data_IF_953527338616
#
_entry.id   IF_953527338616
#
_cell.length_a   1.000
_cell.length_b   1.000
_cell.length_c   1.000
_cell.angle_alpha   90.00
_cell.angle_beta   90.00
_cell.angle_gamma   90.00
#
_symmetry.space_group_name_H-M   'P 1'
#
loop_
_entity.id
_entity.type
_entity.pdbx_description
1 polymer ?
#
# COMPACT_ATOMS: atom_id res chain seq x y z
N UNK A 1 -1.03 -16.25 -16.99
CA UNK A 1 -1.91 -15.77 -15.13
C UNK A 1 -3.19 -15.60 -16.03
N UNK A 2 -4.14 -16.24 -15.73
CA UNK A 2 -5.43 -15.55 -16.43
C UNK A 2 -6.16 -14.43 -15.48
N UNK A 3 -6.67 -13.54 -15.91
CA UNK A 3 -7.00 -12.01 -15.20
C UNK A 3 -8.41 -12.67 -14.16
N UNK A 4 -8.33 -12.38 -12.86
CA UNK A 4 -9.39 -12.70 -12.32
C UNK A 4 -10.86 -12.22 -12.30
N UNK A 5 -11.65 -12.31 -11.63
CA UNK A 5 -12.98 -11.96 -11.59
C UNK A 5 -12.77 -10.72 -10.73
N UNK A 6 -12.37 -9.07 -11.42
CA UNK A 6 -12.55 -8.07 -10.74
C UNK A 6 -13.46 -7.78 -9.62
N UNK A 7 -13.00 -6.64 -8.26
CA UNK A 7 -14.20 -6.32 -8.08
C UNK A 7 -14.16 -4.98 -8.42
N UNK A 8 -13.40 -3.79 -9.18
CA UNK A 8 -13.83 -2.39 -9.83
C UNK A 8 -15.08 -2.24 -10.61
N UNK A 9 -16.28 -2.04 -10.36
CA UNK A 9 -17.07 -1.35 -11.15
C UNK A 9 -16.99 -0.11 -12.03
N UNK A 10 -15.38 0.98 -11.49
CA UNK A 10 -14.54 1.65 -12.30
C UNK A 10 -13.61 1.04 -13.20
N UNK A 11 -13.73 0.28 -14.27
CA UNK A 11 -12.92 -0.35 -14.92
C UNK A 11 -11.39 0.46 -15.53
N UNK A 12 -11.85 1.73 -15.93
CA UNK A 12 -10.18 2.27 -15.92
C UNK A 12 -9.15 1.92 -15.85
N UNK A 13 -8.66 1.54 -14.83
CA UNK A 13 -7.15 1.15 -14.74
C UNK A 13 -6.89 -0.47 -15.68
N UNK A 14 -8.28 -1.64 -15.24
CA UNK A 14 -8.05 -2.74 -15.64
C UNK A 14 -8.23 -2.28 -17.07
N UNK A 15 -8.43 -1.44 -18.15
CA UNK A 15 -8.96 -1.32 -19.59
C UNK A 15 -7.45 -0.50 -20.13
N UNK A 16 -6.77 -0.13 -19.28
CA UNK A 16 -5.19 0.44 -19.22
C UNK A 16 -4.24 -0.32 -18.71
N UNK A 17 -4.11 -1.54 -18.32
CA UNK A 17 -3.37 -2.81 -18.04
C UNK A 17 -2.94 -3.19 -19.70
N UNK A 18 -2.07 -3.54 -19.78
CA UNK A 18 -0.91 -4.23 -20.77
C UNK A 18 -2.17 -5.68 -20.85
N UNK A 19 -2.19 -6.50 -22.38
CA UNK A 19 -3.06 -7.43 -22.56
C UNK A 19 -2.27 -8.49 -20.99
N UNK A 20 -2.89 -9.41 -20.73
CA UNK A 20 -2.38 -10.52 -19.30
C UNK A 20 -0.99 -11.28 -20.29
N UNK A 21 -1.18 -11.73 -21.22
CA UNK A 21 -0.59 -12.14 -21.92
C UNK A 21 1.03 -11.38 -21.37
N UNK A 22 1.34 -10.13 -21.42
CA UNK A 22 2.51 -9.17 -21.23
C UNK A 22 2.84 -8.94 -19.77
N UNK A 23 1.82 -9.33 -18.84
CA UNK A 23 1.88 -9.54 -17.42
C UNK A 23 2.87 -10.02 -16.66
N UNK A 24 3.65 -9.30 -16.37
CA UNK A 24 4.62 -9.97 -15.20
C UNK A 24 4.25 -11.43 -14.47
N UNK A 25 4.85 -12.57 -15.07
CA UNK A 25 5.07 -13.90 -14.50
C UNK A 25 5.72 -13.96 -12.91
N UNK A 26 4.44 -13.46 -12.02
CA UNK A 26 5.00 -13.04 -10.61
C UNK A 26 4.56 -14.81 -10.22
N UNK A 27 5.66 -16.07 -10.30
CA UNK A 27 5.71 -17.63 -10.02
C UNK A 27 5.73 -17.60 -7.95
N UNK A 28 4.68 -18.03 -8.06
CA UNK A 28 4.12 -18.86 -7.05
C UNK A 28 4.75 -18.00 -5.26
N UNK A 29 3.72 -16.96 -5.34
CA UNK A 29 4.02 -15.99 -4.28
C UNK A 29 3.23 -16.11 -2.96
N UNK A 30 2.15 -17.36 -3.55
CA UNK A 30 0.83 -18.04 -2.59
C UNK A 30 0.02 -16.77 -2.17
N UNK A 31 -0.46 -16.09 -2.86
CA UNK A 31 -1.30 -14.44 -2.75
C UNK A 31 -2.89 -15.41 -3.26
N UNK A 32 -3.55 -15.25 -2.43
CA UNK A 32 -5.33 -15.87 -2.41
C UNK A 32 -5.72 -15.12 -3.59
N UNK A 33 -7.03 -15.41 -4.12
CA UNK A 33 -7.67 -14.94 -5.08
C UNK A 33 -8.21 -13.36 -5.22
N UNK A 34 -9.10 -13.58 -4.08
CA UNK A 34 -9.20 -12.11 -2.87
C UNK A 34 -8.20 -11.93 -2.07
N UNK A 35 -7.69 -10.66 -2.00
CA UNK A 35 -6.65 -9.89 -1.54
C UNK A 35 -7.03 -8.61 -1.36
N UNK A 36 -7.06 -7.65 -0.11
CA UNK A 36 -7.25 -6.94 0.29
C UNK A 36 -6.17 -6.27 1.27
N UNK A 37 -5.19 -5.22 0.83
CA UNK A 37 -3.68 -4.65 1.39
C UNK A 37 -4.59 -3.73 2.60
N UNK A 38 -5.70 -3.59 2.67
CA UNK A 38 -6.09 -2.65 3.77
C UNK A 38 -6.51 -3.50 5.01
N UNK A 39 -7.13 -4.62 4.43
CA UNK A 39 -7.49 -5.94 5.86
C UNK A 39 -6.19 -6.47 5.74
N UNK A 40 -5.28 -7.24 5.07
CA UNK A 40 -4.18 -7.69 5.37
C UNK A 40 -2.95 -6.71 5.91
N UNK A 41 -2.96 -5.46 5.93
CA UNK A 41 -1.67 -5.05 6.78
C UNK A 41 -2.39 -4.41 7.89
N UNK A 42 -3.50 -4.29 7.70
CA UNK A 42 -4.25 -3.65 9.11
C UNK A 42 -4.63 -4.35 10.52
N UNK A 43 -5.66 -5.20 9.88
CA UNK A 43 -6.67 -6.26 10.12
C UNK A 43 -6.06 -7.18 10.99
N UNK A 44 -5.27 -8.08 10.05
CA UNK A 44 -4.50 -8.99 10.23
C UNK A 44 -3.68 -9.00 10.80
N UNK A 45 -3.12 -7.27 10.96
CA UNK A 45 -1.76 -7.43 12.07
C UNK A 45 -1.97 -6.89 13.87
N UNK A 46 -3.69 -6.60 13.60
CA UNK A 46 -4.27 -6.21 15.15
C UNK A 46 -4.76 -7.86 15.09
N UNK A 47 -5.32 -9.09 14.43
CA UNK A 47 -5.71 -10.07 14.96
C UNK A 47 -4.32 -11.12 15.45
N UNK A 48 -3.39 -10.50 15.04
CA UNK A 48 -1.80 -10.95 16.05
C UNK A 48 -1.40 -10.69 16.56
N UNK A 49 -1.28 -9.33 16.52
CA UNK A 49 -0.37 -8.88 17.45
C UNK A 49 -1.52 -7.61 18.61
N UNK A 50 -2.54 -7.81 18.71
CA UNK A 50 -3.64 -7.02 19.52
C UNK A 50 -3.52 -5.49 18.97
N UNK A 51 -5.02 -4.80 19.60
CA UNK A 51 -5.02 -3.63 19.11
C UNK A 51 -4.54 -3.03 19.92
N UNK A 52 -3.79 -2.27 21.17
CA UNK A 52 -3.00 -1.91 21.98
C UNK A 52 -1.87 -0.98 21.52
N UNK A 53 -1.21 -2.06 20.85
CA UNK A 53 0.01 -1.69 20.74
C UNK A 53 0.09 -0.46 19.72
N UNK A 54 1.19 0.34 19.92
CA UNK A 54 1.50 1.61 19.16
C UNK A 54 1.77 1.27 17.59
N UNK A 55 1.09 1.72 16.91
CA UNK A 55 1.17 2.05 15.33
C UNK A 55 1.42 3.24 14.97
N UNK A 56 1.36 4.59 14.89
CA UNK A 56 1.94 5.94 14.89
C UNK A 56 1.95 6.69 15.35
N UNK A 57 2.97 7.27 15.46
CA UNK A 57 3.58 8.58 16.18
C UNK A 57 3.28 9.80 15.49
N UNK A 58 2.79 10.71 15.84
CA UNK A 58 2.83 12.20 15.44
C UNK A 58 3.93 12.78 16.22
N UNK A 59 4.31 13.77 15.36
CA UNK A 59 5.53 15.11 16.55
C UNK A 59 5.46 15.11 17.30
N UNK A 60 4.21 16.07 16.85
CA UNK A 60 3.49 16.80 18.48
C UNK A 60 2.26 16.61 19.07
N UNK A 61 2.13 15.18 18.88
CA UNK A 61 0.96 14.56 19.31
C UNK A 61 0.79 13.12 19.75
N UNK A 62 -0.66 13.04 20.03
CA UNK A 62 -0.61 11.42 20.40
C UNK A 62 -0.06 10.42 19.66
N UNK A 63 0.56 8.92 20.75
CA UNK A 63 0.80 8.43 19.56
C UNK A 63 -0.62 7.34 19.47
N UNK A 64 -0.80 6.84 18.54
CA UNK A 64 -2.20 5.99 17.63
C UNK A 64 -2.26 4.67 18.23
N UNK A 65 -2.67 3.70 18.89
CA UNK A 65 -2.57 2.36 19.10
C UNK A 65 -3.32 1.39 17.38
N UNK A 66 -2.90 0.67 17.23
CA UNK A 66 -3.53 -0.31 16.18
C UNK A 66 -4.99 -0.22 16.07
N UNK A 67 -5.46 -0.29 17.09
CA UNK A 67 -6.92 -0.23 17.38
C UNK A 67 -7.36 0.94 16.78
N UNK A 68 -6.83 2.18 17.52
CA UNK A 68 -7.05 3.75 17.12
C UNK A 68 -7.21 4.43 15.41
N UNK A 69 -6.06 3.58 14.97
CA UNK A 69 -6.09 3.63 13.62
C UNK A 69 -6.94 2.70 12.73
N UNK A 70 -7.34 1.40 12.84
CA UNK A 70 -8.45 0.71 12.57
C UNK A 70 -10.02 1.97 12.62
N UNK A 71 -9.88 2.09 13.60
CA UNK A 71 -11.14 3.58 14.22
C UNK A 71 -11.16 4.58 13.07
N UNK A 72 -9.93 4.91 12.45
CA UNK A 72 -9.77 6.17 11.88
C UNK A 72 -9.98 5.85 10.22
N UNK A 73 -9.32 4.44 10.05
CA UNK A 73 -9.43 3.99 8.90
C UNK A 73 -10.98 3.74 8.22
N UNK A 74 -11.57 2.67 9.00
CA UNK A 74 -12.56 2.24 8.83
C UNK A 74 -13.76 3.37 9.11
N UNK A 75 -13.67 4.29 9.88
CA UNK A 75 -14.68 5.89 9.60
C UNK A 75 -14.54 6.62 8.42
N UNK A 76 -13.08 6.73 8.02
CA UNK A 76 -12.46 7.69 6.45
C UNK A 76 -13.10 6.30 5.30
N UNK A 77 -13.55 5.01 5.67
CA UNK A 77 -13.42 4.51 4.35
C UNK A 77 -15.26 4.76 3.89
N UNK A 78 -15.79 4.41 5.25
CA UNK A 78 -17.33 4.74 5.10
C UNK A 78 -17.81 5.95 4.70
N UNK A 79 -17.13 7.15 5.52
CA UNK A 79 -17.30 8.55 5.14
C UNK A 79 -17.45 8.78 3.68
N UNK A 80 -16.18 7.63 2.76
CA UNK A 80 -16.19 8.01 1.40
C UNK A 80 -16.86 6.91 0.41
N UNK A 81 -17.37 5.90 0.91
CA UNK A 81 -18.86 4.87 0.35
C UNK A 81 -20.00 5.69 0.37
N UNK A 82 -20.13 5.50 1.41
CA UNK A 82 -21.62 6.15 1.52
C UNK A 82 -22.00 7.90 1.74
N UNK A 83 -21.00 8.63 2.07
CA UNK A 83 -21.38 9.97 1.58
C UNK A 83 -21.10 10.71 0.32
N UNK A 84 -19.99 10.62 -0.10
CA UNK A 84 -19.53 10.73 -1.37
C UNK A 84 -19.64 9.81 -2.44
N UNK A 85 -19.86 8.50 -2.35
CA UNK A 85 -20.12 8.01 -3.21
C UNK A 85 -18.91 7.32 -4.16
N UNK A 86 -17.81 7.05 -3.43
CA UNK A 86 -16.41 6.74 -3.94
C UNK A 86 -17.28 4.86 -3.97
N UNK A 87 -16.98 4.32 -5.10
CA UNK A 87 -16.94 3.15 -5.25
C UNK A 87 -15.44 2.26 -6.34
N UNK A 88 -15.63 0.78 -6.13
CA UNK A 88 -14.27 0.07 -6.73
C UNK A 88 -13.91 0.43 -7.64
N UNK A 89 -12.83 0.79 -7.74
CA UNK A 89 -12.09 1.03 -8.89
C UNK A 89 -11.82 2.72 -9.16
N UNK A 90 -12.73 3.16 -8.49
CA UNK A 90 -12.37 4.90 -8.51
C UNK A 90 -11.18 5.56 -8.02
N UNK A 91 -11.04 6.26 -8.50
CA UNK A 91 -9.07 7.17 -8.70
C UNK A 91 -9.70 8.51 -7.50
N UNK A 92 -8.87 8.01 -6.39
CA UNK A 92 -8.60 8.95 -5.31
C UNK A 92 -7.36 9.48 -4.49
N UNK A 93 -7.18 10.72 -5.15
CA UNK A 93 -5.49 11.44 -5.25
C UNK A 93 -5.48 11.56 -3.33
N UNK A 94 -4.09 11.41 -2.87
CA UNK A 94 -3.80 11.53 -1.90
C UNK A 94 -2.52 11.92 -1.58
N UNK A 95 -2.95 13.65 -1.47
CA UNK A 95 -1.27 14.40 -0.81
C UNK A 95 -1.27 15.13 0.73
N UNK A 96 -0.31 14.88 0.77
CA UNK A 96 0.08 15.35 2.48
C UNK A 96 1.45 15.73 2.70
N UNK A 97 2.09 15.91 4.04
CA UNK A 97 3.16 15.53 4.81
C UNK A 97 2.86 14.95 5.28
N UNK A 98 4.42 13.75 5.50
CA UNK A 98 4.67 12.80 6.47
C UNK A 98 3.96 12.93 7.77
N UNK A 99 2.75 12.60 8.04
CA UNK A 99 2.07 12.69 9.57
C UNK A 99 1.03 11.15 9.37
N UNK A 100 0.43 10.81 10.80
CA UNK A 100 0.05 9.84 10.71
C UNK A 100 -1.74 9.90 9.59
N UNK A 101 -2.34 10.86 9.22
CA UNK A 101 -3.01 11.28 8.33
C UNK A 101 -3.01 10.48 7.09
N UNK A 102 -2.12 11.04 6.46
CA UNK A 102 -1.99 10.06 4.93
C UNK A 102 -2.03 8.11 4.95
N UNK A 103 -1.44 8.07 6.25
CA UNK A 103 -1.14 6.67 6.23
C UNK A 103 -2.11 5.94 6.98
N UNK A 104 -3.54 6.91 7.40
CA UNK A 104 -4.74 6.24 7.49
C UNK A 104 -5.45 6.45 6.31
N UNK A 105 -5.36 7.37 5.54
CA UNK A 105 -6.51 7.69 4.38
C UNK A 105 -5.73 6.71 3.30
N UNK A 106 -4.54 5.98 3.69
CA UNK A 106 -4.29 5.05 2.35
C UNK A 106 -4.84 3.60 2.54
N UNK A 107 -4.76 2.83 3.90
CA UNK A 107 -5.25 1.69 3.96
C UNK A 107 -6.89 2.28 3.62
N UNK A 108 -7.42 3.46 4.22
CA UNK A 108 -8.88 3.33 4.15
C UNK A 108 -9.54 3.66 2.49
N UNK A 109 -8.88 4.28 1.73
CA UNK A 109 -9.12 3.48 0.12
C UNK A 109 -9.22 2.84 -0.45
N UNK A 110 -7.86 1.44 0.46
CA UNK A 110 -8.08 0.09 0.36
C UNK A 110 -9.06 -0.74 0.55
N UNK A 111 -9.61 -0.37 1.97
CA UNK A 111 -10.78 -1.41 2.33
C UNK A 111 -12.08 -0.71 1.67
N UNK A 112 -12.03 0.27 1.21
CA UNK A 112 -13.18 1.06 0.08
C UNK A 112 -12.98 0.13 -1.47
N UNK A 113 -12.13 -0.63 -1.60
CA UNK A 113 -11.81 -0.92 -2.93
C UNK A 113 -11.33 0.04 -3.77
N UNK A 114 -11.00 1.30 -3.38
CA UNK A 114 -10.35 2.63 -4.14
C UNK A 114 -9.23 2.13 -4.78
N UNK A 115 -8.92 2.80 -5.79
CA UNK A 115 -7.41 3.54 -6.49
C UNK A 115 -6.93 4.39 -6.12
N UNK A 116 -5.86 4.09 -4.70
CA UNK A 116 -5.18 5.44 -4.43
C UNK A 116 -4.03 5.96 -5.53
N UNK A 117 -3.93 7.09 -5.51
CA UNK A 117 -3.34 8.17 -6.78
C UNK A 117 -2.39 8.75 -5.25
N UNK A 118 -1.29 8.48 -5.18
CA UNK A 118 -0.27 9.02 -4.18
C UNK A 118 0.61 10.14 -4.95
N UNK A 119 0.87 11.14 -4.60
CA UNK A 119 1.40 12.66 -5.16
C UNK A 119 2.53 13.00 -3.78
N UNK A 120 3.77 13.56 -4.59
CA UNK A 120 4.57 13.50 -3.34
C UNK A 120 3.82 15.30 -3.07
N UNK A 121 4.34 15.61 -1.78
CA UNK A 121 4.25 16.91 -1.38
C UNK A 121 4.85 18.19 -1.86
N UNK A 122 5.67 17.72 -2.66
CA UNK A 122 6.70 19.09 -3.63
C UNK A 122 5.94 19.50 -4.64
N UNK A 123 4.54 18.63 -5.27
CA UNK A 123 3.97 18.52 -6.96
C UNK A 123 3.68 20.05 -7.34
N UNK A 124 3.87 20.43 -7.87
CA UNK A 124 3.41 22.07 -8.55
C UNK A 124 2.32 21.84 -9.13
N UNK A 125 1.20 22.93 -8.90
CA UNK A 125 0.09 22.93 -9.07
C UNK A 125 -0.54 22.61 -10.92
N UNK A 126 0.38 22.81 -11.82
CA UNK A 126 0.09 22.34 -13.74
C UNK A 126 0.78 20.69 -13.54
N UNK A 127 1.26 20.20 -12.56
CA UNK A 127 1.73 18.68 -12.38
C UNK A 127 0.76 18.03 -11.89
N UNK A 128 -0.04 18.41 -10.62
CA UNK A 128 -0.91 18.35 -10.24
C UNK A 128 -2.20 18.04 -10.87
N UNK A 129 -2.68 19.50 -11.80
CA UNK A 129 -3.77 19.43 -12.93
C UNK A 129 -3.19 18.19 -13.91
N UNK A 130 -2.05 17.45 -14.44
CA UNK A 130 -1.88 16.98 -15.35
C UNK A 130 -2.14 15.62 -14.87
N UNK A 131 -1.76 14.86 -13.43
CA UNK A 131 -1.94 13.70 -12.48
C UNK A 131 -3.31 13.55 -12.67
N UNK A 132 -3.86 14.46 -12.44
CA UNK A 132 -5.71 14.66 -11.99
C UNK A 132 -6.35 14.31 -13.21
N UNK A 133 -6.01 14.61 -14.67
CA UNK A 133 -6.57 14.45 -15.99
C UNK A 133 -5.65 13.32 -16.27
N UNK A 134 -4.69 12.83 -16.08
CA UNK A 134 -4.30 11.35 -16.54
C UNK A 134 -4.87 10.35 -16.15
N UNK A 135 -5.27 10.47 -14.86
CA UNK A 135 -5.77 9.65 -13.92
C UNK A 135 -7.59 9.42 -13.84
N UNK A 136 -8.15 10.50 -14.14
CA UNK A 136 -9.51 10.89 -14.52
C UNK A 136 -9.67 10.67 -12.93
N UNK A 137 -9.03 11.91 -12.18
CA UNK A 137 -9.38 11.56 -10.52
C UNK A 137 -10.52 12.44 -10.08
N UNK A 138 -11.37 11.94 -9.57
CA UNK A 138 -12.69 12.54 -8.76
C UNK A 138 -13.13 12.79 -7.63
N UNK A 139 -12.17 12.58 -6.88
CA UNK A 139 -12.08 12.65 -5.44
C UNK A 139 -10.29 12.81 -4.73
N UNK A 140 -10.25 13.86 -3.73
CA UNK A 140 -9.12 13.81 -3.23
C UNK A 140 -9.13 14.10 -1.60
N UNK A 141 -8.02 13.29 -0.91
CA UNK A 141 -8.03 13.65 0.38
C UNK A 141 -6.36 14.47 0.47
N UNK A 142 -6.48 15.74 1.09
CA UNK A 142 -5.46 16.53 0.97
C UNK A 142 -5.52 17.28 2.47
N UNK A 143 -4.15 17.34 2.78
CA UNK A 143 -3.48 18.34 3.52
C UNK A 143 -3.86 19.85 3.60
N UNK A 144 -4.76 20.61 4.66
CA UNK A 144 -5.04 21.80 4.63
C UNK A 144 -4.04 22.96 4.03
N UNK A 145 -2.64 22.57 4.52
CA UNK A 145 -1.62 23.54 4.15
C UNK A 145 -1.53 23.20 2.54
N UNK A 146 -2.02 22.30 1.84
CA UNK A 146 -1.83 22.51 0.60
C UNK A 146 -2.60 22.83 -0.50
N UNK A 147 -4.05 22.90 -0.07
CA UNK A 147 -4.88 22.72 -0.33
C UNK A 147 -5.12 23.92 -1.61
N UNK A 148 -4.82 25.26 -1.35
CA UNK A 148 -4.64 26.45 -2.55
C UNK A 148 -3.49 25.87 -3.28
N UNK A 149 -2.50 24.89 -3.67
CA UNK A 149 -1.74 24.49 -4.95
C UNK A 149 -2.88 23.61 -5.69
N UNK A 150 -3.97 22.80 -4.81
CA UNK A 150 -5.33 22.14 -5.47
C UNK A 150 -5.96 23.25 -6.45
N UNK A 151 -6.47 23.99 -5.67
CA UNK A 151 -7.11 24.96 -6.25
C UNK A 151 -6.31 25.66 -7.58
N UNK A 152 -5.20 26.24 -7.40
CA UNK A 152 -3.88 26.72 -8.55
C UNK A 152 -4.22 25.64 -9.52
N UNK A 153 -4.49 24.26 -9.05
CA UNK A 153 -4.82 23.41 -10.36
C UNK A 153 -5.54 23.29 -11.30
N UNK A 154 -6.71 23.99 -10.75
CA UNK A 154 -8.05 24.10 -11.58
C UNK A 154 -8.83 22.55 -11.72
N UNK A 155 -8.53 21.75 -10.97
CA UNK A 155 -8.95 20.38 -11.60
C UNK A 155 -10.75 20.61 -11.43
N UNK A 156 -11.56 21.04 -12.04
CA UNK A 156 -12.54 20.91 -12.47
C UNK A 156 -13.57 19.68 -11.97
N UNK A 157 -14.64 19.85 -11.11
CA UNK A 157 -15.35 18.85 -11.05
C UNK A 157 -14.50 17.52 -9.48
N UNK A 158 -13.50 18.08 -8.70
CA UNK A 158 -13.15 17.60 -8.41
C UNK A 158 -13.52 17.41 -6.51
N UNK A 159 -14.19 16.21 -6.10
CA UNK A 159 -14.88 16.36 -4.45
C UNK A 159 -13.30 16.34 -4.00
N UNK A 160 -12.95 17.27 -3.26
CA UNK A 160 -11.98 18.00 -2.38
C UNK A 160 -12.31 17.42 -0.93
N UNK A 161 -11.47 16.22 0.22
CA UNK A 161 -11.87 17.08 1.81
C UNK A 161 -10.26 16.75 2.03
N UNK A 162 -10.60 17.73 3.21
CA UNK A 162 -9.53 18.24 4.04
C UNK A 162 -9.22 17.06 5.36
N UNK A 163 -7.99 17.39 5.31
CA UNK A 163 -7.84 16.67 6.99
C UNK A 163 -6.70 18.17 7.21
N UNK A 164 -6.56 18.80 8.35
CA UNK A 164 -5.83 19.30 9.20
C UNK A 164 -6.14 20.72 9.43
N UNK A 165 -7.83 21.15 8.58
CA UNK A 165 -8.19 22.95 8.79
C UNK A 165 -9.00 22.57 9.79
N UNK A 166 -9.75 23.49 9.91
CA UNK A 166 -10.85 23.97 11.35
C UNK A 166 -12.32 24.01 10.53
N UNK A 167 -12.35 23.79 9.08
CA UNK A 167 -13.38 23.20 8.66
C UNK A 167 -14.57 22.08 9.08
N UNK A 168 -15.93 22.22 8.60
CA UNK A 168 -16.72 21.21 9.22
C UNK A 168 -16.56 19.53 8.43
N UNK A 169 -16.13 19.89 7.29
CA UNK A 169 -15.74 18.55 6.75
C UNK A 169 -14.38 17.59 7.05
N UNK A 170 -13.54 18.30 7.99
CA UNK A 170 -12.42 18.17 7.97
C UNK A 170 -12.24 16.41 8.73
N UNK A 171 -11.58 15.36 8.51
CA UNK A 171 -11.11 14.07 8.59
C UNK A 171 -10.91 14.31 10.07
N UNK A 172 -10.51 15.07 10.94
CA UNK A 172 -10.00 15.40 11.89
C UNK A 172 -10.69 15.45 12.96
N UNK A 173 -11.62 16.19 12.84
CA UNK A 173 -13.41 16.25 13.25
C UNK A 173 -14.09 14.50 13.75
N UNK A 174 -14.22 14.25 14.67
CA UNK A 174 -15.48 13.26 15.09
C UNK A 174 -16.39 13.48 14.08
N UNK A 175 -16.35 12.61 13.09
CA UNK A 175 -17.87 12.50 11.96
C UNK A 175 -18.41 11.80 12.70
N UNK A 176 -19.66 11.17 13.03
CA UNK A 176 -20.33 10.42 13.19
C UNK A 176 -19.79 8.81 13.58
N UNK A 177 -19.31 8.57 13.99
CA UNK A 177 -18.22 7.07 14.24
C UNK A 177 -18.98 6.11 15.26
N UNK A 178 -19.89 5.36 13.49
CA UNK A 178 -20.16 4.24 13.72
C UNK A 178 -18.96 3.35 14.81
N UNK A 179 -19.23 2.50 15.19
CA UNK A 179 -18.17 1.47 15.80
C UNK A 179 -17.92 0.47 15.59
N UNK A 180 -19.21 -0.23 14.79
CA UNK A 180 -19.13 -1.45 13.76
C UNK A 180 -17.62 -1.35 12.42
N UNK A 181 -16.92 -2.25 13.02
CA UNK A 181 -15.99 -2.23 11.64
C UNK A 181 -16.07 -2.12 10.62
N UNK A 182 -15.38 -1.52 9.54
CA UNK A 182 -15.66 -1.21 7.79
C UNK A 182 -15.46 -2.79 7.42
N UNK A 183 -16.19 -3.28 6.21
CA UNK A 183 -16.22 -4.51 6.20
C UNK A 183 -15.24 -3.92 4.25
N UNK A 184 -14.29 -4.77 4.46
CA UNK A 184 -13.63 -3.99 3.35
C UNK A 184 -13.54 -4.72 1.87
N UNK A 185 -14.05 -3.96 1.19
CA UNK A 185 -14.26 -4.75 -0.36
C UNK A 185 -13.76 -5.94 -1.26
N UNK A 186 -13.94 -7.18 -1.03
CA UNK A 186 -13.35 -8.45 -1.85
C UNK A 186 -12.37 -8.03 -3.05
N UNK A 187 -11.54 -7.27 -3.03
CA UNK A 187 -10.66 -7.25 -4.59
C UNK A 187 -10.37 -8.61 -4.95
N UNK A 188 -9.79 -8.40 -6.09
CA UNK A 188 -8.71 -9.42 -6.83
C UNK A 188 -8.24 -9.48 -6.64
N UNK A 189 -6.39 -10.02 -6.43
CA UNK A 189 -5.35 -10.07 -5.93
C UNK A 189 -4.55 -9.36 -7.33
N UNK A 190 -5.38 -9.27 -8.82
CA UNK A 190 -4.74 -8.41 -9.61
C UNK A 190 -5.61 -7.01 -9.95
N UNK A 191 -6.62 -7.07 -9.46
CA UNK A 191 -6.84 -5.27 -9.29
C UNK A 191 -5.72 -4.35 -8.79
N UNK A 192 -5.80 -2.93 -9.34
CA UNK A 192 -4.61 -2.19 -9.17
C UNK A 192 -5.39 -0.82 -7.55
N UNK A 193 -4.24 -1.30 -6.53
CA UNK A 193 -4.40 -1.15 -5.45
C UNK A 193 -3.98 0.95 -5.16
N UNK A 194 -3.04 0.84 -6.90
CA UNK A 194 -1.92 1.92 -6.24
C UNK A 194 -1.89 2.50 -7.95
N UNK A 195 -2.02 3.86 -8.33
CA UNK A 195 -1.09 4.67 -9.30
C UNK A 195 -0.48 5.24 -8.70
N UNK A 196 1.35 5.21 -8.50
CA UNK A 196 2.26 6.16 -8.11
C UNK A 196 2.51 6.85 -9.72
N UNK A 197 2.65 8.21 -9.81
CA UNK A 197 2.97 8.87 -10.25
C UNK A 197 4.37 9.38 -10.48
N UNK A 198 5.38 8.74 -11.86
CA UNK A 198 7.01 9.35 -12.05
C UNK A 198 6.97 10.49 -12.87
N UNK A 199 7.90 11.39 -12.64
CA UNK A 199 8.35 12.48 -13.66
C UNK A 199 9.00 12.12 -14.92
N UNK A 200 9.22 11.21 -15.54
CA UNK A 200 9.53 10.52 -16.65
C UNK A 200 10.74 11.45 -16.92
N UNK A 201 11.30 10.76 -18.21
CA UNK A 201 12.83 11.41 -19.02
C UNK A 201 12.09 12.21 -20.25
N UNK A 202 10.93 12.09 -20.58
CA UNK A 202 9.77 13.06 -21.56
C UNK A 202 9.34 14.11 -21.13
N UNK A 203 9.21 14.46 -19.50
CA UNK A 203 8.57 15.81 -19.15
C UNK A 203 6.94 15.39 -18.67
N UNK A 204 6.73 14.49 -19.67
CA UNK A 204 5.28 14.27 -19.05
C UNK A 204 5.43 13.07 -17.87
N UNK A 205 4.55 13.11 -16.76
CA UNK A 205 4.31 12.62 -15.79
C UNK A 205 4.00 11.11 -16.38
N UNK A 206 4.33 9.79 -16.06
CA UNK A 206 3.83 8.53 -16.26
C UNK A 206 3.48 8.33 -14.91
N UNK A 207 2.19 6.99 -14.79
CA UNK A 207 1.52 6.61 -13.81
C UNK A 207 1.38 4.95 -13.91
N UNK A 208 2.97 4.67 -12.94
CA UNK A 208 2.66 3.15 -12.58
C UNK A 208 1.69 2.83 -11.56
N UNK A 209 0.48 1.97 -12.33
CA UNK A 209 -0.27 0.96 -11.78
C UNK A 209 0.70 -0.15 -11.14
N UNK A 210 -0.31 -0.50 -9.81
CA UNK A 210 0.52 -1.18 -9.05
C UNK A 210 -0.61 -2.39 -8.52
N UNK A 211 -0.79 -3.51 -8.23
CA UNK A 211 -1.86 -4.60 -8.67
C UNK A 211 -1.64 -5.18 -6.61
N UNK A 212 -2.70 -5.47 -5.96
CA UNK A 212 -2.86 -5.77 -4.78
C UNK A 212 -1.43 -6.68 -4.30
N UNK A 213 -1.47 -7.61 -5.23
CA UNK A 213 -0.20 -9.11 -5.08
C UNK A 213 1.22 -8.10 -5.58
N UNK A 214 1.30 -7.13 -5.64
CA UNK A 214 2.53 -6.24 -6.15
C UNK A 214 2.82 -5.29 -4.89
N UNK A 215 2.17 -5.32 -3.96
CA UNK A 215 2.64 -4.71 -2.29
C UNK A 215 3.77 -5.50 -2.02
N UNK A 216 3.96 -4.71 -0.69
CA UNK A 216 5.29 -5.23 -0.11
C UNK A 216 4.83 -6.50 0.90
N UNK A 217 5.36 -7.99 0.32
CA UNK A 217 4.46 -9.08 0.21
C UNK A 217 5.06 -9.02 2.25
N UNK A 218 4.15 -9.31 2.95
CA UNK A 218 3.84 -9.42 4.32
C UNK A 218 4.38 -11.44 4.14
N UNK A 219 5.95 -11.70 4.42
CA UNK A 219 6.96 -12.64 4.67
C UNK A 219 6.27 -13.66 5.62
N UNK A 220 4.74 -13.94 5.64
CA UNK A 220 4.26 -14.92 6.81
C UNK A 220 4.09 -16.20 5.92
N UNK A 221 4.16 -16.69 4.60
CA UNK A 221 4.13 -18.13 4.25
C UNK A 221 4.81 -18.71 4.01
N UNK A 222 5.53 -19.03 5.84
CA UNK A 222 6.75 -19.59 6.63
C UNK A 222 6.32 -21.49 6.00
N UNK A 223 6.86 -21.75 4.91
CA UNK A 223 6.66 -23.33 5.00
C UNK A 223 7.25 -23.93 6.06
N UNK A 224 6.95 -24.43 6.98
CA UNK A 224 7.81 -25.29 8.25
C UNK A 224 8.83 -26.43 7.40
N UNK A 225 9.69 -26.27 7.95
CA UNK A 225 11.00 -26.73 7.11
C UNK A 225 10.81 -28.58 7.18
N UNK A 226 11.11 -29.29 6.40
CA UNK A 226 10.25 -30.74 6.38
C UNK A 226 11.41 -31.28 7.97
N UNK A 227 10.49 -32.22 8.47
CA UNK A 227 11.18 -33.07 9.58
C UNK A 227 12.74 -33.89 9.26
N UNK A 228 13.61 -33.59 9.41
CA UNK A 228 14.88 -34.26 9.01
C UNK A 228 14.85 -35.45 9.99
N UNK A 229 13.86 -36.78 9.17
CA UNK A 229 14.53 -38.00 10.55
C UNK A 229 15.61 -38.42 10.47
N UNK A 230 16.06 -38.63 11.59
CA UNK A 230 17.46 -39.31 12.15
C UNK A 230 17.82 -40.40 11.20
N UNK A 231 18.93 -40.55 10.67
CA UNK A 231 19.55 -41.96 10.14
C UNK A 231 20.49 -42.11 10.89
N UNK A 232 20.76 -43.55 11.14
CA UNK A 232 21.94 -43.74 11.73
C UNK A 232 23.22 -44.04 11.69
N UNK A 233 24.24 -43.36 12.23
CA UNK A 233 25.55 -43.62 12.30
C UNK A 233 26.40 -44.45 12.70
N UNK A 234 27.09 -44.89 11.62
CA UNK A 234 28.82 -45.29 12.28
C UNK A 234 29.49 -45.36 12.99
N UNK A 235 30.17 -46.66 13.81
CA UNK A 235 31.47 -45.80 15.13
C UNK A 235 32.74 -46.73 14.31
N UNK A 236 33.20 -46.16 14.70
CA UNK A 236 34.71 -45.76 14.73
C UNK A 236 35.31 -44.37 15.73
N UNK A 237 36.18 -44.45 16.92
CA UNK A 237 37.67 -45.10 16.96
C UNK A 237 38.83 -44.30 15.79
N UNK A 238 39.49 -43.75 16.25
CA UNK A 238 40.73 -43.19 17.83
C UNK A 238 41.61 -42.47 17.33
N UNK A 239 42.72 -41.74 17.88
CA UNK A 239 42.71 -41.78 19.42
C UNK A 239 43.41 -40.35 20.05
N UNK A 240 43.45 -39.87 21.18
CA UNK A 240 44.37 -39.02 22.00
C UNK A 240 45.35 -38.15 21.18
N UNK A 241 45.20 -36.10 21.72
CA UNK A 241 46.38 -35.80 22.35
C UNK A 241 46.08 -34.69 22.80
N UNK A 242 46.86 -34.01 23.33
CA UNK A 242 46.61 -33.48 25.04
C UNK A 242 47.02 -31.60 24.57
N UNK A 243 46.12 -31.14 25.79
CA UNK A 243 46.39 -29.88 26.38
C UNK A 243 46.70 -28.50 26.30
N UNK A 244 46.19 -27.35 26.88
CA UNK A 244 46.39 -25.76 27.11
C UNK A 244 45.85 -25.67 25.82
N UNK A 245 45.57 -24.00 25.48
CA UNK A 245 44.82 -22.80 26.75
C UNK A 245 44.44 -21.82 26.33
N UNK A 246 43.95 -20.99 26.99
CA UNK A 246 43.96 -19.39 26.85
C UNK A 246 42.52 -19.17 25.96
N UNK A 247 41.68 -18.83 26.58
CA UNK A 247 40.98 -17.66 26.17
C UNK A 247 40.72 -16.78 24.68
N UNK A 248 38.89 -17.33 23.96
CA UNK A 248 38.80 -16.50 22.92
C UNK A 248 39.39 -15.22 22.86
N UNK A 249 39.57 -14.92 21.34
CA UNK A 249 39.45 -13.48 20.48
C UNK A 249 38.01 -13.66 19.56
N UNK A 250 37.12 -13.16 19.25
CA UNK A 250 36.17 -12.80 18.61
C UNK A 250 35.75 -13.28 17.18
N UNK A 251 34.65 -14.24 16.65
CA UNK A 251 34.49 -14.87 15.72
C UNK A 251 34.30 -13.41 14.88
N UNK A 252 35.02 -13.28 13.63
CA UNK A 252 34.56 -12.69 12.18
C UNK A 252 33.62 -13.26 11.60
N UNK A 253 31.91 -12.70 11.87
CA UNK A 253 30.96 -13.61 10.83
C UNK A 253 31.17 -13.06 9.71
N UNK A 254 31.37 -13.72 8.35
CA UNK A 254 31.55 -13.48 7.20
C UNK A 254 29.99 -12.32 6.78
N UNK A 255 30.48 -11.39 5.57
CA UNK A 255 29.38 -10.77 5.21
C UNK A 255 28.16 -11.56 4.33
N UNK A 256 27.14 -11.07 4.58
CA UNK A 256 26.55 -12.31 3.33
C UNK A 256 26.55 -11.47 1.98
N UNK A 257 26.87 -11.36 0.97
CA UNK A 257 27.05 -11.06 -0.57
C UNK A 257 25.32 -10.73 -0.59
N UNK A 258 25.34 -9.09 -1.44
CA UNK A 258 24.29 -8.36 -1.70
C UNK A 258 23.94 -9.04 -3.28
N UNK A 259 23.33 -10.87 -3.32
CA UNK A 259 22.37 -10.33 -4.37
C UNK A 259 21.56 -9.69 -5.07
N UNK A 260 21.71 -9.64 -6.11
CA UNK A 260 20.53 -8.23 -6.75
C UNK A 260 19.10 -8.95 -6.40
N UNK A 261 18.28 -8.71 -5.93
CA UNK A 261 17.14 -9.35 -6.60
C UNK A 261 16.06 -8.44 -7.36
N UNK A 262 16.75 -8.54 -8.92
CA UNK A 262 16.47 -8.00 -10.36
C UNK A 262 15.30 -9.11 -10.52
N UNK A 263 14.04 -8.59 -10.31
CA UNK A 263 12.98 -9.21 -10.62
C UNK A 263 11.69 -8.68 -10.46
N UNK A 264 11.39 -7.52 -10.90
CA UNK A 264 9.97 -6.71 -10.39
C UNK A 264 10.25 -5.05 -12.00
N UNK A 265 10.04 -5.48 -13.08
CA UNK A 265 10.05 -4.38 -13.93
C UNK A 265 8.75 -3.38 -13.82
N UNK A 266 8.14 -2.53 -13.99
CA UNK A 266 7.32 -1.88 -14.01
C UNK A 266 6.83 -1.98 -15.45
N UNK A 267 5.66 -2.14 -15.94
CA UNK A 267 5.11 -1.40 -17.23
C UNK A 267 4.96 -0.28 -17.05
N UNK A 268 5.65 0.73 -18.25
CA UNK A 268 5.25 2.07 -18.06
C UNK A 268 4.13 2.35 -18.95
N UNK A 269 2.92 3.19 -18.48
CA UNK A 269 2.18 3.39 -19.76
C UNK A 269 2.35 4.82 -19.61
N UNK A 270 2.55 4.53 -20.83
CA UNK A 270 2.33 6.04 -22.06
C UNK A 270 1.21 6.43 -22.31
N UNK A 271 0.84 7.70 -22.38
CA UNK A 271 -0.83 8.44 -22.87
C UNK A 271 -0.42 8.86 -24.32
N UNK A 272 0.23 8.03 -25.26
CA UNK A 272 -0.18 8.41 -26.94
C UNK A 272 -1.62 7.38 -27.19
N UNK A 273 -2.79 8.40 -26.87
CA UNK A 273 -3.38 8.80 -27.62
C UNK A 273 -5.00 9.79 -27.47
N UNK A 274 -4.76 10.55 -28.43
CA UNK A 274 -6.48 11.39 -28.23
C UNK A 274 -7.57 11.42 -28.57
N UNK A 275 -8.83 10.89 -27.79
CA UNK A 275 -10.07 11.04 -27.98
C UNK A 275 -10.54 11.37 -26.55
#
# INVERSE_FOLDING_TARGET
MEPRSSAHTDTFTRDRLPPPGQWPRLTDLGYPDRLNCGTELLDATIGRLGPDRPAMRDANGPVWTYGQLRDRVDAIARARTDDLGVRPGNRVLLRGPTTPWPAACWPAMMKAGAVAVTVLAAHRPPELATICRLARVRYALYDARSVADLARAGVLGLRITVYGGDGPDDLRRPARRRTEPFEAVATAADDVALIAFTSGTTGRPKGCMRMWCCGPASRGARRPPPRCAPSPSPRSRRTNARARSSSTPPCRAPRPANSSASGCAPAPWSAADPL
#
